data_IF_296479529514
#
_entry.id   IF_296479529514
#
_cell.length_a   1.000
_cell.length_b   1.000
_cell.length_c   1.000
_cell.angle_alpha   90.00
_cell.angle_beta   90.00
_cell.angle_gamma   90.00
#
_symmetry.space_group_name_H-M   'P 1'
#
loop_
_entity.id
_entity.type
_entity.pdbx_description
1 polymer ?
#
# COMPACT_ATOMS: atom_id res chain seq x y z
N UNK A 1 -23.11 -6.21 0.89
CA UNK A 1 -21.46 -6.54 1.54
C UNK A 1 -20.25 -6.19 1.06
N UNK A 2 -20.00 -6.13 -0.48
CA UNK A 2 -18.25 -6.33 -0.60
C UNK A 2 -18.04 -4.91 -0.99
N UNK A 3 -18.64 -3.74 -0.57
CA UNK A 3 -18.27 -2.73 -1.29
C UNK A 3 -17.06 -2.11 -0.35
N UNK A 4 -16.81 -2.28 0.38
CA UNK A 4 -15.51 -1.87 1.52
C UNK A 4 -14.04 -2.93 0.50
N UNK A 5 -14.50 -3.60 -0.09
CA UNK A 5 -13.16 -4.31 -0.71
C UNK A 5 -13.16 -3.75 -2.54
N UNK A 6 -14.46 -3.60 -2.88
CA UNK A 6 -14.38 -2.65 -4.24
C UNK A 6 -13.86 -1.68 -4.51
N UNK A 7 -14.52 -0.65 -3.61
CA UNK A 7 -14.57 0.79 -3.93
C UNK A 7 -14.02 1.28 -2.20
N UNK A 8 -13.12 1.19 -2.10
CA UNK A 8 -12.62 1.38 -0.43
C UNK A 8 -12.29 2.42 -0.66
N UNK A 9 -12.80 3.28 0.45
CA UNK A 9 -12.07 4.94 0.74
C UNK A 9 -10.20 5.33 0.61
N UNK A 10 -9.79 3.95 1.35
CA UNK A 10 -8.45 3.95 1.60
C UNK A 10 -7.98 2.21 1.35
N UNK A 11 -6.47 2.16 1.65
CA UNK A 11 -5.89 0.95 1.07
C UNK A 11 -4.75 0.44 2.13
N UNK A 12 -4.80 -0.22 3.12
CA UNK A 12 -3.08 -0.32 3.58
C UNK A 12 -2.46 -1.58 3.11
N UNK A 13 -1.54 -1.69 2.67
CA UNK A 13 -0.54 -2.59 2.49
C UNK A 13 0.26 -3.08 3.43
N UNK A 14 -0.06 -3.94 3.95
CA UNK A 14 0.52 -4.74 4.92
C UNK A 14 2.05 -5.72 4.68
N UNK A 15 2.89 -5.50 4.41
CA UNK A 15 4.07 -6.31 3.72
C UNK A 15 4.91 -5.43 2.60
N UNK A 16 4.33 -4.31 2.50
CA UNK A 16 4.70 -3.38 1.42
C UNK A 16 6.32 -3.44 1.40
N UNK A 17 6.95 -3.27 0.54
CA UNK A 17 8.49 -3.10 0.48
C UNK A 17 9.12 -2.41 -0.71
N UNK A 18 10.36 -2.09 -0.35
CA UNK A 18 10.49 -1.65 -1.40
C UNK A 18 11.86 -1.81 -2.43
N UNK A 19 12.13 -3.70 -2.49
CA UNK A 19 12.85 -4.27 -3.44
C UNK A 19 11.33 -4.85 -4.12
N UNK A 20 11.89 -4.61 -5.55
CA UNK A 20 10.82 -4.84 -6.49
C UNK A 20 10.98 -6.49 -6.84
N UNK A 21 9.82 -6.81 -6.92
CA UNK A 21 9.51 -8.41 -7.49
C UNK A 21 9.08 -9.27 -6.35
N UNK A 22 8.98 -8.44 -5.21
CA UNK A 22 8.34 -8.81 -3.82
C UNK A 22 7.30 -8.39 -3.76
N UNK A 23 5.92 -9.27 -3.72
CA UNK A 23 4.93 -9.59 -3.81
C UNK A 23 4.48 -8.31 -2.84
N UNK A 24 4.18 -7.46 -1.58
CA UNK A 24 4.46 -6.13 -1.28
C UNK A 24 4.68 -4.88 -1.96
N UNK A 25 5.76 -4.89 -2.88
CA UNK A 25 6.10 -4.28 -3.86
C UNK A 25 5.38 -4.39 -4.61
N UNK A 26 5.18 -5.39 -5.60
CA UNK A 26 4.33 -5.22 -6.44
C UNK A 26 2.89 -5.08 -6.46
N UNK A 27 2.52 -5.36 -5.79
CA UNK A 27 0.87 -4.87 -5.22
C UNK A 27 0.83 -3.32 -4.85
N UNK A 28 1.50 -2.87 -4.28
CA UNK A 28 1.93 -1.49 -3.84
C UNK A 28 1.64 -0.76 -5.40
N UNK A 29 3.10 -1.27 -6.20
CA UNK A 29 3.19 -0.49 -7.76
C UNK A 29 2.10 -0.52 -8.66
N UNK A 30 1.31 -1.30 -8.56
CA UNK A 30 -0.45 -1.58 -8.98
C UNK A 30 -1.28 -0.62 -8.78
N UNK A 31 -1.45 -0.29 -7.19
CA UNK A 31 -2.29 0.42 -6.32
C UNK A 31 -2.21 1.90 -7.01
N UNK A 32 -1.06 2.32 -7.19
CA UNK A 32 -0.55 3.20 -7.53
C UNK A 32 -0.49 3.53 -9.09
N UNK A 33 -0.28 3.27 -10.04
CA UNK A 33 0.57 2.89 -11.43
C UNK A 33 -1.02 2.72 -11.77
N UNK A 34 -2.37 1.87 -11.34
CA UNK A 34 -3.38 2.01 -12.01
C UNK A 34 -4.19 3.15 -11.76
N UNK A 35 -3.39 4.00 -10.59
CA UNK A 35 -4.71 5.16 -10.47
C UNK A 35 -5.54 5.18 -9.43
N UNK A 36 -5.13 4.44 -8.24
CA UNK A 36 -6.13 4.36 -7.08
C UNK A 36 -6.59 5.45 -6.35
N UNK A 37 -7.64 6.15 -6.29
CA UNK A 37 -7.88 7.93 -6.16
C UNK A 37 -8.20 7.71 -4.59
N UNK A 38 -8.44 6.46 -3.63
CA UNK A 38 -8.37 6.70 -2.38
C UNK A 38 -6.55 6.46 -1.74
N UNK A 39 -7.16 6.94 -0.36
CA UNK A 39 -5.91 7.04 0.71
C UNK A 39 -4.74 5.63 0.32
N UNK A 40 -3.49 5.64 0.11
CA UNK A 40 -2.91 4.66 0.45
C UNK A 40 -1.72 4.81 1.57
N UNK A 41 -1.58 3.44 2.20
CA UNK A 41 -0.94 3.79 3.25
C UNK A 41 0.17 2.23 3.54
N UNK A 42 1.45 2.34 2.84
CA UNK A 42 2.09 1.11 3.04
C UNK A 42 2.80 1.06 4.86
N UNK A 43 2.39 -0.54 4.91
CA UNK A 43 2.97 -0.70 6.22
C UNK A 43 4.08 -1.27 6.28
N UNK A 44 5.31 -1.25 6.95
CA UNK A 44 6.46 -1.69 6.85
C UNK A 44 7.24 -1.72 8.29
N UNK A 45 7.63 -2.21 9.04
CA UNK A 45 8.49 -2.09 10.26
C UNK A 45 9.79 -1.20 10.00
N UNK A 46 10.15 -1.24 9.16
CA UNK A 46 11.96 -0.93 9.33
C UNK A 46 11.71 0.73 8.01
N UNK A 47 10.85 0.64 6.70
CA UNK A 47 10.84 1.81 5.51
C UNK A 47 9.86 3.13 6.04
N UNK A 48 10.20 3.86 6.07
CA UNK A 48 9.92 5.47 6.11
C UNK A 48 8.89 5.90 4.70
N UNK A 49 9.62 5.31 4.27
CA UNK A 49 8.93 5.43 2.78
C UNK A 49 9.23 4.64 1.46
N UNK A 50 7.84 3.98 0.86
CA UNK A 50 7.88 3.05 0.04
C UNK A 50 7.22 3.75 -1.61
N UNK A 51 7.99 3.87 -2.26
CA UNK A 51 7.39 4.51 -3.58
C UNK A 51 6.69 5.83 -3.65
N UNK A 52 7.52 6.57 -3.13
CA UNK A 52 7.03 8.02 -3.07
C UNK A 52 5.65 8.48 -1.78
N UNK A 53 5.13 7.35 -0.72
CA UNK A 53 4.45 7.20 -0.07
C UNK A 53 5.45 7.04 1.15
N UNK A 54 4.64 7.73 2.19
CA UNK A 54 4.97 7.74 3.27
C UNK A 54 4.41 6.18 3.97
N UNK A 55 5.80 5.33 4.68
CA UNK A 55 5.38 3.86 5.19
C UNK A 55 5.26 4.29 6.95
N UNK A 56 4.07 3.43 7.10
CA UNK A 56 4.05 3.48 8.47
C UNK A 56 4.70 1.96 9.24
N UNK A 57 5.25 1.99 10.81
CA UNK A 57 5.59 0.44 11.24
C UNK A 57 4.41 -0.68 11.38
N UNK A 58 3.79 0.39 11.64
CA UNK A 58 2.27 -0.62 11.95
C UNK A 58 0.81 0.27 11.74
N UNK A 59 -0.52 -0.63 11.67
CA UNK A 59 -1.81 -0.04 11.46
C UNK A 59 -2.35 0.35 12.89
N UNK A 60 -1.27 0.55 13.88
CA UNK A 60 -2.05 0.98 15.21
C UNK A 60 -1.29 2.46 15.38
#
# INVERSE_FOLDING_TARGET
>A
MLNHFFNPKSIAVIGASRTPGKVGYDILENILQYGYQGAVYPINPSASEILGKKSYPSLL
#
